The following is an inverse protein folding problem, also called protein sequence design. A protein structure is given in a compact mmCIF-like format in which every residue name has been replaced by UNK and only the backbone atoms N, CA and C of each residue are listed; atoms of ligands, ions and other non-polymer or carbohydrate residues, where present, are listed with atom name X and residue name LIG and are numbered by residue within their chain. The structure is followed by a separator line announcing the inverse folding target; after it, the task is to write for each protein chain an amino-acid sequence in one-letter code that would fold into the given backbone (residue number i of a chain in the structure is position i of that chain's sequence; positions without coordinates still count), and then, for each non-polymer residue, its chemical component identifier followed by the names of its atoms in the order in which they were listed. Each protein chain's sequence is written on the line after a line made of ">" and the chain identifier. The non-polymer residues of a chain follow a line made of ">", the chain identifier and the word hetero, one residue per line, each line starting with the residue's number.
data_IF_874877616003
#
_entry.id   IF_874877616003
#
_cell.length_a   1.000
_cell.length_b   1.000
_cell.length_c   1.000
_cell.angle_alpha   90.00
_cell.angle_beta   90.00
_cell.angle_gamma   90.00
#
_symmetry.space_group_name_H-M   'P 1'
#
loop_
_entity.id
_entity.type
_entity.pdbx_description
1 polymer ?
#
# COMPACT_ATOMS: atom_id res chain seq x y z
N UNK A 1 -35.80 19.79 -18.97
CA UNK A 1 -35.94 18.57 -20.41
C UNK A 1 -35.11 17.86 -20.93
N UNK A 2 -34.47 17.00 -20.09
CA UNK A 2 -33.10 16.72 -20.93
C UNK A 2 -33.46 15.13 -21.57
N UNK A 3 -33.42 15.40 -23.16
CA UNK A 3 -33.49 14.52 -24.10
C UNK A 3 -32.31 13.12 -23.84
N UNK A 4 -32.85 12.24 -23.46
CA UNK A 4 -32.35 11.08 -22.91
C UNK A 4 -32.09 10.31 -24.25
N UNK A 5 -30.99 11.05 -25.20
CA UNK A 5 -30.16 10.39 -26.45
C UNK A 5 -29.31 8.73 -25.95
N UNK A 6 -30.39 7.80 -26.59
CA UNK A 6 -30.22 6.58 -26.44
C UNK A 6 -29.37 5.94 -27.05
N UNK A 7 -28.03 6.09 -26.65
CA UNK A 7 -27.25 5.54 -27.62
C UNK A 7 -27.26 3.76 -27.93
N UNK A 8 -27.37 3.36 -29.35
CA UNK A 8 -27.50 2.12 -29.30
C UNK A 8 -26.03 1.19 -28.72
N UNK A 9 -26.25 0.43 -27.22
CA UNK A 9 -25.61 -0.51 -26.44
C UNK A 9 -24.74 -1.72 -27.52
N UNK A 10 -23.93 -1.67 -28.09
CA UNK A 10 -23.18 -2.45 -28.89
C UNK A 10 -23.41 -4.01 -28.87
N UNK A 11 -24.64 -4.49 -29.37
CA UNK A 11 -25.08 -5.91 -29.20
C UNK A 11 -24.49 -6.76 -30.14
N UNK A 12 -23.37 -6.40 -31.17
CA UNK A 12 -22.80 -6.75 -32.64
C UNK A 12 -21.92 -7.47 -32.25
N UNK A 13 -21.47 -8.17 -31.03
CA UNK A 13 -19.53 -8.73 -31.19
C UNK A 13 -19.93 -9.98 -30.27
N UNK A 14 -20.84 -11.19 -30.81
CA UNK A 14 -20.39 -12.58 -29.65
C UNK A 14 -21.21 -13.12 -31.17
N UNK A 15 -20.14 -14.13 -31.85
CA UNK A 15 -20.36 -14.50 -32.54
C UNK A 15 -18.88 -15.73 -32.81
N UNK A 16 -17.96 -15.97 -31.52
CA UNK A 16 -17.08 -17.22 -31.59
C UNK A 16 -16.37 -16.57 -30.20
N UNK A 17 -16.72 -17.41 -29.50
CA UNK A 17 -16.62 -17.82 -28.03
C UNK A 17 -14.75 -17.14 -27.38
N UNK A 18 -14.54 -16.39 -27.82
CA UNK A 18 -13.35 -15.75 -27.41
C UNK A 18 -13.57 -14.87 -25.90
N UNK A 19 -13.12 -15.51 -25.09
CA UNK A 19 -13.46 -14.88 -23.36
C UNK A 19 -12.44 -13.52 -23.48
N UNK A 20 -11.69 -13.14 -24.18
CA UNK A 20 -11.30 -11.59 -24.84
C UNK A 20 -12.57 -10.73 -25.25
N UNK A 21 -13.31 -11.23 -25.59
CA UNK A 21 -13.94 -9.64 -26.53
C UNK A 21 -15.15 -9.96 -25.29
N UNK A 22 -15.54 -10.60 -24.33
CA UNK A 22 -16.17 -10.38 -23.54
C UNK A 22 -15.71 -9.28 -22.38
N UNK A 23 -14.51 -9.49 -21.87
CA UNK A 23 -13.24 -8.67 -20.69
C UNK A 23 -12.99 -7.21 -21.79
N UNK A 24 -12.75 -7.11 -23.12
CA UNK A 24 -12.97 -5.58 -23.30
C UNK A 24 -13.71 -5.09 -23.88
N UNK A 25 -15.14 -5.59 -23.80
CA UNK A 25 -16.91 -5.00 -23.69
C UNK A 25 -16.77 -4.14 -22.46
N UNK A 26 -16.78 -5.31 -21.54
CA UNK A 26 -16.81 -4.84 -19.68
C UNK A 26 -15.81 -3.74 -20.08
N UNK A 27 -14.49 -3.55 -20.35
CA UNK A 27 -13.78 -2.17 -20.32
C UNK A 27 -13.93 -0.99 -20.72
N UNK A 28 -14.68 -1.49 -22.07
CA UNK A 28 -15.37 -0.40 -22.68
C UNK A 28 -16.52 -0.10 -22.25
N UNK A 29 -17.60 -0.73 -21.45
CA UNK A 29 -18.23 -0.24 -20.68
C UNK A 29 -18.36 0.23 -19.30
N UNK A 30 -17.52 0.04 -18.75
CA UNK A 30 -17.25 0.59 -17.29
C UNK A 30 -16.46 1.80 -17.50
N UNK A 31 -15.74 1.94 -19.06
CA UNK A 31 -14.52 3.29 -18.89
C UNK A 31 -15.84 4.76 -19.54
N UNK A 32 -16.63 4.05 -20.32
CA UNK A 32 -17.77 4.88 -21.03
C UNK A 32 -18.64 5.33 -19.34
N UNK A 33 -19.10 4.63 -18.65
CA UNK A 33 -19.95 4.97 -17.36
C UNK A 33 -18.91 5.93 -16.56
N UNK A 34 -17.42 5.17 -16.15
CA UNK A 34 -16.83 6.18 -15.82
C UNK A 34 -16.64 7.64 -16.30
N UNK A 35 -16.44 7.94 -17.85
CA UNK A 35 -16.49 9.21 -18.13
C UNK A 35 -17.59 9.92 -18.24
N UNK A 36 -18.93 9.52 -18.31
CA UNK A 36 -20.15 9.97 -18.96
C UNK A 36 -20.70 10.59 -16.85
N UNK A 37 -20.33 9.87 -16.25
CA UNK A 37 -21.06 9.63 -14.98
C UNK A 37 -19.87 10.44 -13.61
N UNK A 38 -19.50 11.52 -13.39
CA UNK A 38 -18.42 11.88 -12.53
C UNK A 38 -18.48 11.35 -11.31
N UNK A 39 -19.80 11.03 -10.42
CA UNK A 39 -19.85 10.23 -9.84
C UNK A 39 -19.12 8.68 -9.39
N UNK A 40 -19.27 7.75 -10.54
CA UNK A 40 -18.43 6.88 -10.24
C UNK A 40 -17.02 7.36 -10.40
N UNK A 41 -16.24 8.51 -10.84
CA UNK A 41 -15.11 8.82 -11.10
C UNK A 41 -14.53 8.65 -9.38
N UNK A 42 -15.24 9.71 -9.24
CA UNK A 42 -15.30 10.57 -7.82
C UNK A 42 -15.21 9.12 -6.58
N UNK A 43 -16.42 7.85 -6.25
CA UNK A 43 -16.22 7.13 -5.80
C UNK A 43 -15.11 6.01 -6.31
N UNK A 44 -14.67 6.12 -7.09
CA UNK A 44 -13.20 5.28 -7.66
C UNK A 44 -11.89 6.13 -6.85
N UNK A 45 -11.81 6.73 -7.21
CA UNK A 45 -10.44 7.84 -6.33
C UNK A 45 -10.77 8.36 -4.90
N UNK A 46 -12.30 8.20 -4.39
CA UNK A 46 -11.86 7.64 -2.84
C UNK A 46 -11.66 6.57 -2.53
N UNK A 47 -11.94 5.31 -3.19
CA UNK A 47 -11.62 4.53 -3.02
C UNK A 47 -9.66 3.98 -2.83
N UNK A 48 -9.56 4.72 -3.91
CA UNK A 48 -7.89 5.05 -4.32
C UNK A 48 -7.73 5.44 -3.08
N UNK A 49 -7.72 6.62 -2.41
CA UNK A 49 -7.14 7.32 -1.72
C UNK A 49 -7.76 6.60 -0.28
N UNK A 50 -8.51 6.07 0.05
CA UNK A 50 -8.72 5.14 0.87
C UNK A 50 -7.96 3.44 1.09
N UNK A 51 -7.26 3.48 -0.19
CA UNK A 51 -6.19 2.56 0.04
C UNK A 51 -5.12 3.06 0.76
N UNK A 52 -4.74 4.31 0.44
CA UNK A 52 -3.07 4.63 0.33
C UNK A 52 -3.60 5.18 1.84
N UNK A 53 -4.94 5.42 2.48
CA UNK A 53 -4.40 5.53 4.10
C UNK A 53 -4.59 4.48 4.76
N UNK A 54 -4.90 3.38 4.72
CA UNK A 54 -4.98 2.32 4.88
C UNK A 54 -3.85 1.58 4.86
N UNK A 55 -3.29 1.82 3.62
CA UNK A 55 -1.69 1.04 3.81
C UNK A 55 -0.62 1.56 4.10
N UNK A 56 -0.77 3.09 4.34
CA UNK A 56 0.52 4.36 5.11
C UNK A 56 -0.67 4.78 6.18
N UNK A 57 -0.95 3.82 7.30
CA UNK A 57 -1.61 4.86 8.42
C UNK A 57 -0.36 5.71 9.53
N UNK A 58 0.57 5.44 9.53
CA UNK A 58 1.66 6.03 10.51
C UNK A 58 1.96 7.47 9.71
N UNK A 59 2.10 7.21 7.90
CA UNK A 59 2.58 8.01 7.16
C UNK A 59 1.44 9.47 7.48
N UNK A 60 0.13 8.68 6.91
CA UNK A 60 -0.93 9.29 7.21
C UNK A 60 -1.35 10.14 8.60
N UNK A 61 -0.92 9.77 9.59
CA UNK A 61 -1.20 10.68 10.50
C UNK A 61 -0.21 11.35 11.07
N UNK A 62 0.86 11.00 10.85
CA UNK A 62 2.40 11.95 10.84
C UNK A 62 2.23 13.24 9.60
N UNK A 63 1.19 12.98 8.63
CA UNK A 63 1.03 13.84 7.59
C UNK A 63 -0.30 14.95 7.91
N UNK A 64 -0.91 14.51 8.07
CA UNK A 64 -2.23 14.85 8.77
C UNK A 64 -3.28 15.00 7.42
N UNK A 65 -4.41 14.88 7.57
CA UNK A 65 -5.55 15.04 6.95
C UNK A 65 -5.67 15.98 5.76
N UNK A 66 -5.12 17.31 6.22
CA UNK A 66 -5.22 18.37 5.16
C UNK A 66 -4.21 18.30 4.12
N UNK A 67 -3.35 17.67 4.20
CA UNK A 67 -2.17 17.28 3.85
C UNK A 67 -1.88 16.17 2.77
N UNK A 68 -2.46 14.95 3.30
CA UNK A 68 -1.97 13.63 3.08
C UNK A 68 -3.06 13.40 2.15
N UNK A 69 -4.56 13.82 2.06
CA UNK A 69 -5.54 13.11 1.32
C UNK A 69 -5.40 14.20 0.12
N UNK A 70 -5.00 15.56 -0.18
CA UNK A 70 -4.61 16.65 -1.10
C UNK A 70 -3.53 15.37 -2.16
N UNK A 71 -2.15 15.50 -1.56
CA UNK A 71 -1.21 14.52 -1.82
C UNK A 71 -1.55 13.16 -2.54
N UNK A 72 -2.22 12.45 -1.46
CA UNK A 72 -2.83 11.28 -2.38
C UNK A 72 -3.43 11.28 -3.78
N UNK A 73 -4.71 12.00 -3.73
CA UNK A 73 -5.77 12.09 -4.26
C UNK A 73 -4.79 13.32 -5.85
N UNK A 74 -3.89 13.64 -5.81
CA UNK A 74 -2.93 14.77 -6.83
C UNK A 74 -1.31 13.06 -7.47
N UNK A 75 -1.63 12.01 -6.26
CA UNK A 75 -0.42 11.03 -6.85
C UNK A 75 -1.42 10.09 -7.70
N UNK A 76 -2.37 9.79 -7.49
CA UNK A 76 -3.63 9.05 -7.96
C UNK A 76 -3.67 9.68 -9.39
N UNK A 77 -3.96 10.76 -9.63
CA UNK A 77 -4.87 11.58 -10.70
C UNK A 77 -3.02 11.80 -11.83
N UNK A 78 -2.11 11.96 -10.99
CA UNK A 78 -0.74 11.86 -11.59
C UNK A 78 -0.64 10.72 -12.66
N UNK A 79 -0.48 9.73 -11.53
CA UNK A 79 -0.43 8.31 -12.03
C UNK A 79 -1.28 8.12 -13.14
N UNK A 80 -2.83 8.18 -13.27
CA UNK A 80 -3.67 7.85 -14.28
C UNK A 80 -3.12 8.59 -15.54
N UNK A 81 -2.79 9.72 -15.48
CA UNK A 81 -2.28 10.77 -16.41
C UNK A 81 -1.27 10.01 -17.44
N UNK A 82 -0.26 9.57 -16.60
CA UNK A 82 1.13 9.24 -17.00
C UNK A 82 0.52 7.36 -17.69
N UNK A 83 -0.28 6.93 -17.62
CA UNK A 83 -0.23 5.62 -17.87
C UNK A 83 -1.39 5.51 -19.00
N UNK A 84 -2.39 6.27 -18.97
CA UNK A 84 -2.93 6.68 -20.26
C UNK A 84 -2.30 6.99 -21.61
N UNK A 85 -1.31 7.76 -21.35
CA UNK A 85 -0.57 8.06 -22.63
C UNK A 85 0.27 6.85 -23.06
N UNK A 86 0.97 5.93 -22.36
CA UNK A 86 1.66 4.98 -22.87
C UNK A 86 1.27 3.84 -23.51
N UNK A 87 -0.25 3.56 -22.93
CA UNK A 87 -0.41 2.23 -23.65
C UNK A 87 -1.96 2.77 -24.85
N UNK A 88 -1.70 3.31 -25.33
CA UNK A 88 -2.69 3.60 -26.67
C UNK A 88 -3.38 2.38 -27.32
N UNK A 89 -2.87 1.42 -27.22
CA UNK A 89 -3.39 0.20 -27.55
C UNK A 89 -3.48 -1.13 -27.07
N UNK A 90 -2.91 -1.50 -25.48
CA UNK A 90 -3.18 -2.46 -24.87
C UNK A 90 -3.34 -2.19 -23.23
N UNK A 91 -4.29 -2.76 -22.96
CA UNK A 91 -5.08 -2.82 -21.13
C UNK A 91 -4.43 -1.36 -20.56
N UNK A 92 -5.76 -0.73 -20.17
CA UNK A 92 -5.32 0.30 -19.38
C UNK A 92 -5.18 -0.35 -17.89
N UNK A 93 -3.80 -0.18 -17.57
CA UNK A 93 -3.29 -0.60 -16.23
C UNK A 93 -4.29 0.23 -15.45
N UNK A 94 -5.20 -0.86 -14.10
CA UNK A 94 -6.09 -0.07 -13.48
C UNK A 94 -4.93 -0.01 -12.10
N UNK A 95 -5.07 1.24 -11.55
CA UNK A 95 -4.43 1.52 -10.32
C UNK A 95 -4.59 0.63 -9.42
N UNK A 96 -3.26 -0.15 -9.15
CA UNK A 96 -3.29 -1.16 -8.00
C UNK A 96 -2.54 -0.75 -7.27
N UNK A 97 -2.74 -0.38 -5.74
CA UNK A 97 -1.98 -0.06 -4.66
C UNK A 97 -0.54 -0.99 -4.54
N UNK A 98 -0.56 -2.31 -5.08
CA UNK A 98 0.41 -3.47 -4.73
C UNK A 98 1.46 -2.73 -6.26
N UNK A 99 0.64 -2.20 -7.17
CA UNK A 99 1.96 -2.32 -7.99
C UNK A 99 2.48 -0.58 -7.84
N UNK A 100 1.78 0.07 -7.51
CA UNK A 100 2.27 1.47 -7.52
C UNK A 100 2.30 2.43 -6.00
N UNK A 101 1.54 1.33 -5.02
CA UNK A 101 2.02 2.00 -3.76
C UNK A 101 3.56 2.25 -3.66
N UNK A 102 4.47 1.68 -4.09
CA UNK A 102 5.94 1.90 -3.50
C UNK A 102 5.99 4.03 -4.68
N UNK A 103 5.59 4.15 -5.05
CA UNK A 103 5.74 5.12 -6.29
C UNK A 103 5.35 6.53 -5.53
N UNK A 104 4.24 6.33 -4.23
CA UNK A 104 3.72 6.78 -3.37
C UNK A 104 5.36 7.45 -2.56
N UNK A 105 5.55 6.97 -2.19
CA UNK A 105 7.07 7.39 -1.34
C UNK A 105 8.11 8.11 -1.84
N UNK A 106 8.26 8.03 -2.85
CA UNK A 106 8.88 8.75 -4.01
C UNK A 106 8.12 10.18 -4.18
N UNK A 107 6.65 10.37 -4.26
CA UNK A 107 5.80 11.25 -4.81
C UNK A 107 6.15 11.96 -3.02
N UNK A 108 6.36 11.53 -1.87
CA UNK A 108 6.31 12.50 -1.01
C UNK A 108 8.01 13.14 -0.87
N UNK A 109 8.77 12.31 -1.11
CA UNK A 109 9.67 12.48 -0.92
C UNK A 109 9.98 13.86 -2.20
N UNK A 110 9.80 13.51 -3.04
CA UNK A 110 9.65 15.01 -4.05
C UNK A 110 9.06 16.32 -3.54
N UNK A 111 8.45 16.17 -2.74
CA UNK A 111 7.40 17.74 -2.26
C UNK A 111 8.62 18.46 -0.92
N UNK A 112 10.00 17.81 -0.73
CA UNK A 112 10.93 19.09 -0.41
C UNK A 112 11.54 19.57 -1.30
N UNK A 113 11.25 19.60 -3.10
CA UNK A 113 11.40 20.47 -3.90
C UNK A 113 10.17 21.65 -4.22
N UNK A 114 9.03 21.26 -3.00
CA UNK A 114 7.96 22.34 -3.38
C UNK A 114 8.03 23.39 -2.68
N UNK A 115 7.09 24.48 -3.19
CA UNK A 115 6.86 25.52 -2.66
C UNK A 115 6.31 25.13 -0.73
N UNK A 116 6.01 24.15 -0.47
CA UNK A 116 6.17 24.20 1.15
C UNK A 116 7.13 23.20 1.52
N UNK A 117 8.28 22.96 0.75
CA UNK A 117 9.04 22.19 1.39
C UNK A 117 9.41 22.29 3.00
N UNK A 118 9.24 23.96 3.76
CA UNK A 118 9.60 23.31 5.06
C UNK A 118 8.08 23.20 6.11
N UNK A 119 7.28 22.68 5.68
CA UNK A 119 6.25 22.29 5.88
C UNK A 119 6.17 21.27 6.72
N UNK A 120 6.66 19.98 6.93
CA UNK A 120 7.05 18.36 6.87
C UNK A 120 8.73 18.28 7.04
N UNK A 121 8.57 17.45 7.77
CA UNK A 121 10.04 16.12 6.87
C UNK A 121 10.09 15.48 5.67
N UNK A 122 9.52 15.89 4.57
CA UNK A 122 9.21 14.89 3.67
C UNK A 122 10.12 13.61 3.53
N UNK A 123 11.16 14.10 3.65
CA UNK A 123 12.20 12.66 3.87
C UNK A 123 11.82 11.36 4.52
N UNK A 124 11.69 11.94 5.71
CA UNK A 124 11.18 11.10 6.77
C UNK A 124 10.04 10.80 6.92
N UNK A 125 8.69 11.29 6.25
CA UNK A 125 7.82 10.97 5.63
C UNK A 125 8.06 9.69 4.53
N UNK A 126 8.60 10.07 3.60
CA UNK A 126 8.83 8.71 2.45
C UNK A 126 9.75 7.61 2.76
N UNK A 127 10.47 7.97 4.16
CA UNK A 127 11.45 6.79 4.58
C UNK A 127 10.14 5.86 5.37
N UNK A 128 9.64 6.34 6.24
CA UNK A 128 8.01 6.12 6.93
C UNK A 128 7.22 5.30 5.84
N UNK A 129 6.60 5.44 4.62
CA UNK A 129 5.60 5.27 3.85
C UNK A 129 6.67 4.19 3.09
N UNK A 130 7.84 4.43 2.73
CA UNK A 130 8.73 2.93 2.50
C UNK A 130 8.74 1.25 2.94
N UNK A 131 8.82 2.07 4.80
CA UNK A 131 8.87 1.08 5.18
C UNK A 131 7.17 0.33 5.89
N UNK A 132 6.17 1.35 5.48
CA UNK A 132 5.19 0.65 4.98
C UNK A 132 4.61 -0.03 4.30
N UNK A 133 5.38 0.17 3.36
CA UNK A 133 5.01 -0.27 1.82
C UNK A 133 5.72 -1.82 2.05
N UNK A 134 7.11 -1.56 2.57
CA UNK A 134 7.56 -3.34 2.66
C UNK A 134 6.34 -4.12 3.34
N UNK A 135 5.82 -3.50 4.73
CA UNK A 135 5.51 -4.50 5.59
C UNK A 135 4.04 -4.96 4.74
N UNK A 136 3.33 -3.91 3.74
CA UNK A 136 2.49 -4.60 3.52
C UNK A 136 3.11 -5.89 2.07
N UNK A 137 3.91 -5.51 1.81
CA UNK A 137 4.94 -6.53 0.94
C UNK A 137 5.02 -8.28 1.59
N UNK A 138 4.75 -7.96 2.97
CA UNK A 138 5.10 -9.34 3.69
C UNK A 138 3.54 -10.06 3.95
N UNK A 139 2.55 -9.26 4.02
CA UNK A 139 1.31 -9.40 4.22
C UNK A 139 0.41 -9.81 3.33
N UNK A 140 0.51 -9.44 2.22
CA UNK A 140 0.18 -9.53 0.82
C UNK A 140 0.73 -10.24 -0.33
N UNK A 141 2.03 -10.73 0.25
CA UNK A 141 3.07 -11.43 -0.47
C UNK A 141 3.85 -10.86 -2.01
N UNK A 142 3.26 -9.57 -1.90
CA UNK A 142 3.37 -8.69 -3.30
C UNK A 142 4.74 -8.75 -3.68
N UNK A 143 6.25 -8.99 -3.05
CA UNK A 143 7.12 -8.74 -3.79
C UNK A 143 7.44 -10.67 -3.48
N UNK A 144 7.81 -10.87 -4.72
CA UNK A 144 8.30 -12.81 -4.69
C UNK A 144 9.62 -12.62 -3.83
N UNK A 145 9.80 -11.95 -3.60
CA UNK A 145 11.50 -12.09 -2.79
C UNK A 145 10.97 -12.26 -0.98
N UNK A 146 9.50 -11.96 -1.18
CA UNK A 146 9.58 -12.04 0.79
C UNK A 146 8.74 -13.48 1.10
N UNK A 147 9.44 -14.50 0.32
CA UNK A 147 9.64 -15.61 1.28
C UNK A 147 9.86 -16.21 2.43
N UNK A 148 9.08 -16.36 3.07
CA UNK A 148 8.92 -16.75 4.53
C UNK A 148 10.46 -17.43 4.97
N UNK A 149 11.18 -17.01 5.91
CA UNK A 149 11.93 -16.86 6.90
C UNK A 149 12.53 -16.39 7.70
N UNK A 150 13.31 -14.90 6.60
CA UNK A 150 14.60 -14.31 6.93
C UNK A 150 14.29 -12.96 6.03
N UNK A 151 13.55 -12.09 5.89
CA UNK A 151 13.77 -11.69 5.16
C UNK A 151 14.13 -9.73 5.86
N UNK A 152 15.02 -9.44 6.11
CA UNK A 152 16.21 -8.63 6.66
C UNK A 152 15.38 -7.48 5.60
N UNK A 153 15.12 -6.55 6.06
CA UNK A 153 14.48 -5.30 5.09
C UNK A 153 15.80 -4.61 4.78
N UNK A 154 16.36 -4.32 3.48
CA UNK A 154 17.55 -3.83 3.38
C UNK A 154 17.46 -1.66 3.42
N UNK A 155 16.59 -1.35 4.45
CA UNK A 155 16.56 0.07 4.81
C UNK A 155 17.31 0.77 5.86
N UNK A 156 17.85 1.72 5.86
CA UNK A 156 18.33 2.62 6.66
C UNK A 156 17.34 3.71 7.24
N UNK A 157 16.17 3.04 8.50
CA UNK A 157 15.31 4.22 8.90
C UNK A 157 16.07 5.34 9.74
N UNK A 158 16.22 6.38 9.18
CA UNK A 158 16.81 7.79 10.18
C UNK A 158 16.06 7.50 11.52
N UNK A 159 16.33 7.75 12.44
CA UNK A 159 15.81 8.25 13.28
C UNK A 159 14.86 7.00 14.31
N UNK A 160 15.04 5.76 13.97
CA UNK A 160 14.33 4.30 14.38
C UNK A 160 13.53 4.54 15.47
N UNK A 161 14.56 5.31 16.13
CA UNK A 161 13.67 5.38 17.66
C UNK A 161 12.45 5.90 17.99
N UNK A 162 12.71 6.97 17.51
CA UNK A 162 11.53 7.33 17.34
C UNK A 162 9.97 7.09 16.40
N UNK A 163 10.65 6.43 15.66
CA UNK A 163 9.26 5.75 14.49
C UNK A 163 8.85 4.85 15.01
N UNK A 164 9.63 4.02 15.79
CA UNK A 164 8.93 2.32 15.98
C UNK A 164 7.78 2.38 16.74
N UNK A 165 7.92 2.97 17.97
CA UNK A 165 6.89 3.31 18.70
C UNK A 165 5.18 3.68 17.48
N UNK A 166 5.77 4.43 16.93
CA UNK A 166 4.90 4.51 15.73
C UNK A 166 4.27 3.30 14.78
N UNK A 167 5.15 3.04 14.40
CA UNK A 167 5.07 1.62 13.44
C UNK A 167 3.90 0.58 14.19
N UNK A 168 4.68 0.23 15.35
CA UNK A 168 4.10 -0.70 16.77
C UNK A 168 2.54 -0.86 16.93
N UNK A 169 2.36 0.75 16.98
CA UNK A 169 1.27 1.29 17.46
C UNK A 169 0.09 1.30 15.90
N UNK A 170 0.76 1.09 14.99
CA UNK A 170 -0.31 1.38 13.52
C UNK A 170 -0.02 -0.25 13.40
N UNK A 171 0.81 -1.07 13.37
CA UNK A 171 1.14 -2.29 12.79
C UNK A 171 1.24 -3.35 13.93
N UNK A 172 0.29 -3.70 14.72
CA UNK A 172 0.64 -4.39 16.17
C UNK A 172 1.19 -5.59 15.78
N UNK A 173 0.91 -6.64 14.81
CA UNK A 173 1.63 -8.11 14.54
C UNK A 173 3.51 -7.62 14.28
N UNK A 174 3.95 -7.03 13.76
CA UNK A 174 5.56 -6.36 13.68
C UNK A 174 5.94 -6.86 14.86
N UNK A 175 6.57 -7.55 15.21
CA UNK A 175 7.61 -8.19 16.39
C UNK A 175 9.31 -7.74 15.85
N UNK A 176 9.50 -6.58 16.60
CA UNK A 176 10.80 -6.12 15.93
C UNK A 176 11.94 -7.15 17.04
N UNK A 177 13.01 -7.68 16.68
CA UNK A 177 13.91 -8.06 17.34
C UNK A 177 14.51 -7.55 18.35
N UNK A 178 14.15 -7.83 19.52
CA UNK A 178 14.66 -6.59 20.83
C UNK A 178 15.97 -6.09 21.07
N UNK A 179 17.13 -6.64 20.22
CA UNK A 179 18.65 -6.77 19.90
C UNK A 179 18.43 -5.33 19.35
N UNK A 180 17.62 -5.02 17.96
CA UNK A 180 17.45 -3.97 17.22
C UNK A 180 17.68 -2.47 17.75
N UNK A 181 16.70 -2.87 19.43
CA UNK A 181 16.41 -1.36 19.73
C UNK A 181 17.73 -1.12 21.03
N UNK A 182 18.12 -1.84 20.75
CA UNK A 182 19.06 -1.64 22.07
C UNK A 182 20.65 -1.51 21.34
N UNK A 183 20.52 -1.44 20.09
CA UNK A 183 21.94 -0.73 19.93
C UNK A 183 21.93 0.10 18.89
N UNK A 184 20.63 1.15 19.04
CA UNK A 184 20.50 2.06 18.40
C UNK A 184 20.72 3.14 19.23
N UNK A 185 20.73 2.97 21.17
CA UNK A 185 21.65 3.51 22.14
C UNK A 185 22.74 3.81 21.99
N UNK A 186 23.98 3.11 20.98
CA UNK A 186 25.01 2.65 21.87
C UNK A 186 26.15 2.66 20.01
N UNK A 187 25.87 3.18 19.29
CA UNK A 187 26.72 3.41 18.18
C UNK A 187 26.05 4.74 17.10
N UNK A 188 26.54 5.85 17.50
CA UNK A 188 26.68 6.69 16.87
C UNK A 188 27.21 7.18 15.79
N UNK A 189 27.82 5.49 14.90
CA UNK A 189 29.19 6.02 13.99
C UNK A 189 28.80 4.61 13.18
N UNK A 190 28.45 3.78 13.45
CA UNK A 190 28.10 2.61 12.26
C UNK A 190 27.14 2.32 11.80
N UNK A 191 27.15 2.58 10.53
CA UNK A 191 26.31 1.30 9.61
C UNK A 191 25.75 0.94 9.92
N UNK A 192 24.06 1.57 10.16
CA UNK A 192 22.86 1.15 11.45
C UNK A 192 22.11 0.18 10.38
N UNK A 193 22.14 -0.90 9.27
CA UNK A 193 21.41 -2.13 8.79
C UNK A 193 20.39 -2.80 10.14
N UNK A 194 18.82 -2.29 9.64
CA UNK A 194 18.31 -2.96 10.97
C UNK A 194 17.58 -4.08 9.90
N UNK A 195 16.89 -5.07 10.54
CA UNK A 195 16.82 -6.51 10.77
C UNK A 195 15.38 -6.42 11.23
N UNK A 196 14.32 -6.47 10.96
CA UNK A 196 13.33 -6.50 10.42
C UNK A 196 11.67 -7.74 10.00
N UNK A 197 11.74 -8.71 11.18
CA UNK A 197 11.19 -10.03 11.12
C UNK A 197 9.70 -9.72 11.20
N UNK A 198 8.96 -10.20 10.16
CA UNK A 198 7.93 -10.39 10.52
C UNK A 198 7.39 -12.22 10.70
N UNK A 199 6.79 -12.38 12.25
CA UNK A 199 6.27 -13.91 12.43
C UNK A 199 4.86 -14.16 11.81
N UNK A 200 5.19 -14.34 10.58
CA UNK A 200 4.02 -15.00 9.92
C UNK A 200 3.49 -16.29 10.70
N UNK A 201 2.09 -16.05 11.46
CA UNK A 201 1.43 -17.35 12.10
C UNK A 201 0.42 -18.00 11.25
N UNK A 202 1.96 -18.77 10.32
CA UNK A 202 1.37 -19.63 9.10
C UNK A 202 2.01 -20.91 9.80
N UNK A 203 1.12 -21.60 10.45
CA UNK A 203 1.21 -23.22 10.72
C UNK A 203 0.96 -24.08 9.73
N UNK A 204 2.18 -24.56 9.12
CA UNK A 204 2.18 -25.70 8.83
C UNK A 204 3.44 -25.60 7.72
N UNK A 205 4.70 -26.01 8.36
CA UNK A 205 5.71 -27.34 8.36
C UNK A 205 6.87 -27.29 8.67
N UNK A 206 7.46 -28.20 9.40
CA UNK A 206 8.59 -28.73 9.66
C UNK A 206 9.53 -27.88 10.39
N UNK A 207 10.25 -27.87 11.99
CA UNK A 207 11.03 -28.16 12.57
C UNK A 207 12.11 -27.22 13.59
N UNK A 208 11.12 -27.01 14.55
CA UNK A 208 11.99 -27.43 16.28
C UNK A 208 11.03 -27.05 16.98
N UNK A 209 11.15 -27.82 18.26
CA UNK A 209 10.57 -28.62 19.26
C UNK A 209 10.07 -27.10 20.18
N UNK A 210 8.86 -26.45 20.36
CA UNK A 210 8.26 -25.96 21.83
C UNK A 210 7.71 -26.54 22.70
N UNK A 211 8.17 -26.78 23.80
CA UNK A 211 7.56 -27.16 25.11
C UNK A 211 6.20 -26.56 25.65
N UNK A 212 4.94 -26.96 25.34
CA UNK A 212 3.79 -27.16 25.95
C UNK A 212 4.00 -26.91 27.28
N UNK A 213 4.00 -25.89 28.04
CA UNK A 213 2.78 -26.50 29.72
C UNK A 213 1.93 -25.88 29.47
N UNK A 214 1.12 -27.23 29.34
CA UNK A 214 -0.39 -26.88 30.37
C UNK A 214 -0.98 -26.73 31.10
N UNK A 215 -1.20 -25.26 31.25
CA UNK A 215 -1.93 -24.95 32.38
C UNK A 215 -3.35 -24.91 32.76
N UNK A 216 -3.91 -26.01 33.04
CA UNK A 216 -5.61 -25.65 32.81
C UNK A 216 -5.40 -25.36 34.25
N UNK A 217 -6.47 -24.32 34.12
CA UNK A 217 -7.47 -24.06 35.38
C UNK A 217 -8.95 -23.56 34.36
N UNK A 218 -9.83 -24.80 34.84
CA UNK A 218 -11.32 -24.46 34.57
C UNK A 218 -12.16 -23.61 35.67
N UNK A 219 -13.20 -23.07 34.74
CA UNK A 219 -14.06 -22.86 35.41
C UNK A 219 -15.31 -22.87 34.19
N UNK A 220 -16.68 -23.41 34.51
CA UNK A 220 -17.26 -23.98 34.76
C UNK A 220 -18.89 -23.38 34.82
N UNK A 221 -19.63 -24.24 34.85
CA UNK A 221 -21.13 -23.87 34.38
C UNK A 221 -21.47 -23.36 35.64
N UNK A 222 -22.67 -22.33 35.55
CA UNK A 222 -23.79 -22.82 36.16
C UNK A 222 -24.94 -21.81 34.66
#
# INVERSE_FOLDING_TARGET
>A
MTQATSQPLLCNAASNGDPRGYHHLLEQFCHHILQQHPIYRNNQLAGHIQALVNNYPLTHHLCGEELFYPLAQQYIIHHDRQHRHRHQHQHQQRWDINQFGNGFCDWLAQQQFGPKANEKDWLLLADIAQVEYHILGFYYQITPTYQANDTVLPFRLTHADQIFPGLKHFHPQLTFPVQALTQVKTQANAKNEFVMTCETNCDQSSGFTIQIHHNRAGWGHS
#
